data_IF_710267558527
#
_entry.id   IF_710267558527
#
_cell.length_a   1.000
_cell.length_b   1.000
_cell.length_c   1.000
_cell.angle_alpha   90.00
_cell.angle_beta   90.00
_cell.angle_gamma   90.00
#
_symmetry.space_group_name_H-M   'P 1'
#
loop_
_entity.id
_entity.type
_entity.pdbx_description
1 polymer ?
#
# COMPACT_ATOMS: atom_id res chain seq x y z
N UNK A 1 61.78 8.22 32.41
CA UNK A 1 60.95 8.98 31.65
C UNK A 1 59.47 8.11 31.93
N UNK A 2 58.46 8.66 31.77
CA UNK A 2 57.65 7.96 31.85
C UNK A 2 56.01 8.25 30.57
N UNK A 3 55.97 7.25 30.09
CA UNK A 3 54.95 7.50 29.10
C UNK A 3 54.16 5.95 29.19
N UNK A 4 52.84 5.92 29.22
CA UNK A 4 51.93 6.91 28.55
C UNK A 4 50.54 6.13 29.51
N UNK A 5 49.91 6.75 30.60
CA UNK A 5 48.79 6.18 30.74
C UNK A 5 47.42 6.54 30.07
N UNK A 6 46.33 5.77 30.09
CA UNK A 6 45.27 6.81 29.40
C UNK A 6 44.71 6.61 28.35
N UNK A 7 44.05 6.07 27.52
CA UNK A 7 43.10 6.38 26.96
C UNK A 7 42.25 5.30 26.18
N UNK A 8 41.16 4.91 27.43
CA UNK A 8 39.77 4.40 27.53
C UNK A 8 38.71 5.18 27.89
N UNK A 9 38.49 5.95 27.13
CA UNK A 9 37.64 7.27 27.25
C UNK A 9 36.82 7.48 25.63
N UNK A 10 36.13 7.00 25.47
CA UNK A 10 35.34 7.37 24.14
C UNK A 10 34.71 6.30 22.97
N UNK A 11 34.54 4.72 24.01
CA UNK A 11 33.18 4.12 23.10
C UNK A 11 32.19 4.55 23.39
N UNK A 12 31.70 5.75 23.09
CA UNK A 12 30.13 5.93 23.18
C UNK A 12 29.60 4.68 22.37
N UNK A 13 29.27 3.77 23.01
CA UNK A 13 27.93 3.05 22.37
C UNK A 13 26.71 3.87 21.78
N UNK A 14 26.75 3.73 20.56
CA UNK A 14 25.40 4.40 20.23
C UNK A 14 24.50 3.58 20.01
N UNK A 15 23.63 3.80 21.48
CA UNK A 15 22.27 2.65 20.98
C UNK A 15 21.75 4.00 20.47
N UNK A 16 21.76 3.90 19.45
CA UNK A 16 20.47 4.00 18.57
C UNK A 16 19.22 3.19 18.95
N UNK A 17 18.39 4.08 19.67
CA UNK A 17 17.45 4.51 20.26
C UNK A 17 16.54 4.61 18.79
N UNK A 18 16.17 3.33 18.52
CA UNK A 18 15.14 2.87 17.42
C UNK A 18 13.72 3.34 17.99
N UNK A 19 13.62 4.91 17.48
CA UNK A 19 11.96 5.05 17.22
C UNK A 19 11.81 4.75 15.90
N UNK A 20 10.84 3.72 16.75
CA UNK A 20 10.08 2.74 15.84
C UNK A 20 8.68 3.80 15.60
N UNK A 21 8.70 4.26 15.25
CA UNK A 21 7.33 4.89 14.31
C UNK A 21 6.66 4.43 14.13
N UNK A 22 5.68 3.22 15.24
CA UNK A 22 4.76 2.60 14.84
C UNK A 22 4.21 3.53 13.60
N UNK A 23 4.47 2.61 12.28
CA UNK A 23 3.43 3.17 11.38
C UNK A 23 1.93 3.34 11.58
N UNK A 24 1.26 3.64 11.97
CA UNK A 24 0.29 3.59 12.35
C UNK A 24 -0.44 3.61 11.33
N UNK A 25 -0.82 2.24 10.79
CA UNK A 25 -1.45 1.66 9.56
C UNK A 25 -2.84 2.75 9.86
N UNK A 26 -3.19 3.85 8.95
CA UNK A 26 -4.09 4.70 8.40
C UNK A 26 -4.30 4.03 7.49
N UNK A 27 -5.41 2.58 7.31
CA UNK A 27 -6.06 2.19 6.67
C UNK A 27 -6.99 3.22 6.37
N UNK A 28 -7.04 4.52 5.87
CA UNK A 28 -7.93 5.88 4.76
C UNK A 28 -7.16 7.06 4.78
N UNK A 29 -5.92 6.80 3.75
CA UNK A 29 -5.57 8.48 3.59
C UNK A 29 -6.39 8.57 1.82
N UNK A 30 -7.05 9.15 1.59
CA UNK A 30 -8.01 9.49 0.22
C UNK A 30 -7.03 9.44 -0.93
N UNK A 31 -7.41 8.85 -1.88
CA UNK A 31 -6.96 8.23 -2.66
C UNK A 31 -7.31 9.50 -4.24
N UNK A 32 -7.04 10.63 -3.28
CA UNK A 32 -7.33 11.61 -4.04
C UNK A 32 -5.88 12.98 -3.95
N UNK A 33 -5.24 12.62 -4.83
CA UNK A 33 -3.76 13.38 -4.36
C UNK A 33 -2.69 12.49 -5.30
N UNK A 34 -2.86 11.99 -6.13
CA UNK A 34 -1.64 11.97 -7.34
C UNK A 34 -2.28 12.15 -8.81
N UNK A 35 -2.91 13.06 -9.04
CA UNK A 35 -3.04 13.09 -10.86
C UNK A 35 -2.57 14.24 -10.87
N UNK A 36 -1.43 14.61 -10.74
CA UNK A 36 -1.00 16.28 -11.99
C UNK A 36 -1.03 17.66 -10.99
N UNK A 37 -0.31 18.11 -10.81
CA UNK A 37 -0.30 19.36 -9.74
C UNK A 37 -1.43 21.14 -11.06
N UNK A 38 -1.49 20.16 -12.27
CA UNK A 38 -2.49 21.06 -13.09
C UNK A 38 -3.66 20.85 -13.01
N UNK A 39 -4.33 20.06 -12.23
CA UNK A 39 -5.65 19.86 -12.07
C UNK A 39 -6.61 20.80 -11.28
N UNK A 40 -5.77 21.88 -10.64
CA UNK A 40 -6.59 22.20 -9.68
C UNK A 40 -7.38 23.85 -10.04
N UNK A 41 -7.87 23.97 -11.45
CA UNK A 41 -7.84 25.16 -11.99
C UNK A 41 -9.11 25.21 -12.64
N UNK A 42 -9.75 24.07 -12.78
CA UNK A 42 -10.73 23.77 -13.72
C UNK A 42 -12.12 23.43 -12.55
N UNK A 43 -12.78 24.13 -12.20
CA UNK A 43 -14.09 23.92 -11.34
C UNK A 43 -14.79 22.99 -11.54
N UNK A 44 -13.90 22.39 -10.71
CA UNK A 44 -14.80 20.97 -9.86
C UNK A 44 -16.13 21.66 -9.22
N UNK A 45 -16.98 21.46 -9.37
CA UNK A 45 -18.63 22.27 -8.58
C UNK A 45 -18.13 21.51 -7.15
N UNK A 46 -18.06 22.13 -6.01
CA UNK A 46 -17.53 21.74 -4.77
C UNK A 46 -18.72 21.01 -4.23
N UNK A 47 -18.68 19.60 -4.06
CA UNK A 47 -19.63 18.40 -4.11
C UNK A 47 -20.25 18.55 -2.28
N UNK A 48 -20.14 19.37 -1.83
CA UNK A 48 -20.13 19.14 -0.46
C UNK A 48 -20.56 17.90 0.08
N UNK A 49 -19.81 17.40 0.95
CA UNK A 49 -20.27 16.42 1.56
C UNK A 49 -21.34 16.24 2.20
N UNK A 50 -22.40 15.78 2.37
CA UNK A 50 -23.88 15.97 3.30
C UNK A 50 -23.43 15.06 4.46
N UNK A 51 -22.89 15.98 5.61
CA UNK A 51 -22.85 15.07 6.71
C UNK A 51 -24.35 14.42 6.95
N UNK A 52 -24.64 13.78 8.38
CA UNK A 52 -25.70 13.03 8.71
C UNK A 52 -25.66 13.57 9.52
N UNK A 53 -26.67 13.83 10.54
CA UNK A 53 -26.18 14.04 11.92
C UNK A 53 -26.43 12.40 12.18
N UNK A 54 -25.27 12.00 13.89
CA UNK A 54 -25.43 11.02 14.35
C UNK A 54 -26.42 10.75 15.01
N UNK A 55 -27.34 9.57 14.94
CA UNK A 55 -27.78 9.31 16.60
C UNK A 55 -27.61 9.40 17.42
N UNK A 56 -28.11 9.62 18.69
CA UNK A 56 -26.85 9.97 20.16
C UNK A 56 -28.17 9.16 21.31
N UNK A 57 -29.07 8.54 20.45
CA UNK A 57 -29.99 8.20 21.79
C UNK A 57 -29.57 6.62 21.69
N UNK A 58 -29.07 6.39 22.71
CA UNK A 58 -29.22 5.13 23.13
C UNK A 58 -29.54 3.74 23.07
N UNK A 59 -31.50 3.61 23.36
CA UNK A 59 -32.04 2.86 22.73
C UNK A 59 -32.16 2.89 21.79
N UNK A 60 -31.52 3.12 20.56
CA UNK A 60 -31.87 3.20 19.21
C UNK A 60 -30.75 2.39 18.81
N UNK A 61 -29.01 3.24 19.47
CA UNK A 61 -27.96 2.06 19.24
C UNK A 61 -27.83 1.11 19.46
N UNK A 62 -28.56 0.10 20.57
CA UNK A 62 -28.77 -0.87 21.10
C UNK A 62 -29.51 -1.65 19.87
N UNK A 63 -30.33 -1.12 19.82
CA UNK A 63 -31.66 -2.28 19.19
C UNK A 63 -31.27 -2.38 17.77
N UNK A 64 -31.05 -1.11 16.77
CA UNK A 64 -30.55 -0.65 15.45
C UNK A 64 -29.13 -0.68 15.04
N UNK A 65 -28.86 -0.66 13.87
CA UNK A 65 -27.89 -0.70 13.13
C UNK A 65 -27.86 0.62 12.38
N UNK A 66 -27.67 1.65 13.36
CA UNK A 66 -27.54 3.23 12.69
C UNK A 66 -27.21 3.49 11.11
N UNK A 67 -27.56 4.14 10.43
CA UNK A 67 -26.92 4.38 8.91
C UNK A 67 -26.79 3.41 8.01
N UNK A 68 -27.70 1.70 7.94
CA UNK A 68 -28.07 0.99 6.68
C UNK A 68 -28.61 1.78 6.12
N UNK A 69 -29.80 2.22 6.80
CA UNK A 69 -30.79 3.08 5.27
C UNK A 69 -30.56 4.31 4.88
N UNK A 70 -29.93 3.53 3.56
CA UNK A 70 -29.39 4.95 2.56
C UNK A 70 -30.44 5.57 1.59
N UNK A 71 -31.60 5.17 1.75
CA UNK A 71 -33.08 5.82 1.69
C UNK A 71 -33.97 6.81 1.97
N UNK A 72 -34.42 7.62 1.41
CA UNK A 72 -34.52 8.99 2.21
C UNK A 72 -35.95 8.34 3.09
N UNK A 73 -36.79 6.88 2.33
CA UNK A 73 -38.27 6.55 3.31
C UNK A 73 -37.46 5.38 3.38
N UNK A 74 -38.27 4.51 4.67
CA UNK A 74 -37.33 3.50 5.54
C UNK A 74 -37.05 3.39 6.84
N UNK A 75 -36.64 2.30 7.32
CA UNK A 75 -36.32 2.31 8.66
C UNK A 75 -34.96 1.71 8.63
N UNK A 76 -34.24 1.89 9.59
CA UNK A 76 -32.90 0.93 10.04
C UNK A 76 -33.23 -0.20 10.47
N UNK A 77 -31.78 -1.46 9.80
CA UNK A 77 -31.88 -2.86 10.22
C UNK A 77 -31.99 -2.55 11.86
N UNK A 78 -33.44 -3.36 12.00
CA UNK A 78 -33.29 -3.89 13.46
C UNK A 78 -32.25 -5.23 13.78
N UNK A 79 -32.03 -4.98 15.07
CA UNK A 79 -30.85 -5.76 15.11
C UNK A 79 -31.36 -7.53 15.95
N UNK A 80 -31.06 -8.38 15.76
CA UNK A 80 -31.51 -9.77 16.15
C UNK A 80 -30.89 -10.20 17.34
N UNK A 81 -32.13 -11.21 17.85
CA UNK A 81 -31.09 -11.85 18.64
C UNK A 81 -29.88 -12.99 18.53
N UNK A 82 -28.97 -13.24 18.87
CA UNK A 82 -27.40 -14.00 18.77
C UNK A 82 -27.59 -15.04 18.22
N UNK A 83 -28.61 -15.97 18.32
CA UNK A 83 -29.70 -17.43 17.39
C UNK A 83 -29.38 -17.41 16.33
N UNK A 84 -29.93 -15.94 15.61
CA UNK A 84 -30.54 -16.15 14.48
C UNK A 84 -29.05 -15.58 13.29
N UNK A 85 -27.90 -15.26 14.08
CA UNK A 85 -27.02 -14.91 13.25
C UNK A 85 -26.05 -16.27 13.14
N UNK A 86 -25.84 -16.76 12.51
CA UNK A 86 -24.50 -17.71 12.01
C UNK A 86 -23.41 -17.81 13.05
N UNK A 87 -23.06 -18.92 13.47
CA UNK A 87 -22.07 -19.05 14.60
C UNK A 87 -20.47 -18.72 13.90
N UNK A 88 -20.12 -18.75 12.58
CA UNK A 88 -18.60 -18.15 12.25
C UNK A 88 -18.64 -16.59 12.44
N UNK A 89 -19.42 -16.08 12.57
CA UNK A 89 -19.84 -14.41 13.44
C UNK A 89 -18.57 -14.92 14.50
N UNK A 90 -19.24 -15.25 15.36
CA UNK A 90 -18.80 -15.72 16.88
C UNK A 90 -16.99 -15.53 16.79
N UNK A 91 -16.79 -16.91 15.96
CA UNK A 91 -15.75 -17.10 15.40
C UNK A 91 -14.39 -15.88 15.12
N UNK A 92 -14.71 -15.20 14.65
CA UNK A 92 -14.37 -14.18 13.87
C UNK A 92 -12.98 -13.46 14.88
N UNK A 93 -11.83 -13.40 14.25
CA UNK A 93 -10.65 -12.60 15.37
C UNK A 93 -10.80 -11.21 14.94
N UNK A 94 -11.43 -10.41 16.48
CA UNK A 94 -11.44 -8.81 16.38
C UNK A 94 -10.25 -8.37 16.45
N UNK A 95 -9.11 -9.33 16.86
CA UNK A 95 -7.97 -8.49 17.39
C UNK A 95 -6.82 -8.06 16.02
N UNK A 96 -5.51 -7.91 16.48
CA UNK A 96 -5.00 -7.43 15.49
C UNK A 96 -4.46 -8.78 14.55
N UNK A 97 -4.29 -9.15 13.65
CA UNK A 97 -3.52 -10.20 12.50
C UNK A 97 -2.64 -11.25 13.39
N UNK A 98 -2.63 -12.41 13.46
CA UNK A 98 -1.51 -13.07 13.89
C UNK A 98 -0.22 -12.94 13.51
N UNK A 99 0.72 -12.96 13.81
CA UNK A 99 2.10 -12.93 13.50
C UNK A 99 2.16 -14.28 12.46
N UNK A 100 3.37 -14.02 11.79
CA UNK A 100 3.33 -15.17 10.93
C UNK A 100 4.10 -16.45 11.32
N UNK A 101 4.68 -16.13 12.66
CA UNK A 101 5.50 -16.78 13.38
C UNK A 101 4.56 -18.07 14.18
N UNK A 102 3.10 -17.66 14.25
CA UNK A 102 2.12 -18.42 14.42
C UNK A 102 1.40 -18.74 13.56
N UNK A 103 1.42 -18.17 12.59
CA UNK A 103 0.60 -19.48 11.68
C UNK A 103 0.88 -20.50 11.03
N UNK A 104 0.31 -21.31 10.00
CA UNK A 104 0.81 -22.82 9.67
C UNK A 104 0.52 -22.54 8.31
N UNK A 105 2.10 -22.89 8.47
CA UNK A 105 2.51 -22.83 6.99
C UNK A 105 1.69 -23.80 5.63
N UNK A 106 0.99 -24.92 6.24
CA UNK A 106 0.25 -25.48 5.38
C UNK A 106 -1.16 -24.96 4.83
N UNK A 107 -1.86 -23.36 5.34
CA UNK A 107 -2.95 -22.40 5.32
C UNK A 107 -2.48 -21.68 4.42
N UNK A 108 -3.51 -21.20 3.08
CA UNK A 108 -3.54 -20.12 1.93
C UNK A 108 -2.79 -19.00 3.24
N UNK A 109 -3.54 -18.92 3.98
CA UNK A 109 -3.37 -17.27 4.57
C UNK A 109 -2.29 -17.58 5.37
N UNK A 110 -1.39 -18.43 5.69
CA UNK A 110 0.24 -17.58 5.79
C UNK A 110 1.25 -17.16 4.57
N UNK A 111 0.87 -17.74 3.44
CA UNK A 111 1.90 -17.16 2.34
C UNK A 111 0.97 -16.22 1.67
N UNK A 112 -0.38 -15.44 2.05
CA UNK A 112 -0.37 -14.44 1.80
C UNK A 112 0.28 -13.38 2.60
N UNK A 113 0.34 -13.66 3.73
CA UNK A 113 0.64 -12.88 4.96
C UNK A 113 2.09 -12.35 4.75
N UNK A 114 2.87 -13.97 4.00
CA UNK A 114 4.25 -13.83 4.00
C UNK A 114 4.26 -13.03 2.76
N UNK A 115 3.78 -12.70 1.62
CA UNK A 115 3.62 -12.20 0.51
C UNK A 115 3.50 -10.81 0.77
N UNK A 116 2.57 -10.47 1.48
CA UNK A 116 2.65 -8.87 1.79
C UNK A 116 4.03 -8.23 2.94
N UNK A 117 4.47 -9.11 3.45
CA UNK A 117 5.28 -8.62 4.48
C UNK A 117 6.59 -8.77 3.69
N UNK A 118 6.81 -9.28 2.53
CA UNK A 118 8.08 -8.86 1.46
C UNK A 118 8.06 -8.11 0.34
N UNK A 119 6.57 -7.97 0.10
CA UNK A 119 6.17 -6.43 -0.82
C UNK A 119 6.71 -5.36 0.21
N UNK A 120 6.53 -5.09 1.76
CA UNK A 120 6.56 -4.75 2.30
C UNK A 120 7.76 -4.03 2.41
N UNK A 121 9.16 -5.31 2.70
CA UNK A 121 10.21 -5.28 2.72
C UNK A 121 10.98 -4.76 1.21
N UNK A 122 10.67 -5.17 0.18
CA UNK A 122 10.61 -4.83 -1.08
C UNK A 122 10.63 -3.08 -1.18
N UNK A 123 9.70 -3.01 -0.99
CA UNK A 123 9.27 -1.29 -0.49
C UNK A 123 10.33 -0.15 0.38
N UNK A 124 10.63 -0.92 1.26
CA UNK A 124 11.51 -0.34 2.29
C UNK A 124 13.03 -0.30 1.85
N UNK A 125 13.17 -1.65 1.02
CA UNK A 125 14.90 -2.27 0.75
C UNK A 125 14.93 -0.42 -0.40
N UNK A 126 13.58 -0.59 -1.37
CA UNK A 126 13.85 0.93 -2.66
C UNK A 126 13.93 2.04 -1.81
N UNK A 127 13.48 2.29 -0.88
CA UNK A 127 13.82 3.83 -0.27
C UNK A 127 15.16 4.02 0.22
N UNK A 128 15.75 3.06 1.19
CA UNK A 128 17.12 2.87 1.48
C UNK A 128 18.30 2.98 -0.28
N UNK A 129 18.03 2.32 -0.68
CA UNK A 129 18.39 2.24 -1.83
C UNK A 129 18.75 3.72 -2.54
N UNK A 130 19.54 4.66 -2.50
CA UNK A 130 19.22 6.18 -2.99
C UNK A 130 19.06 5.97 -4.11
N UNK A 131 18.05 7.03 -4.48
CA UNK A 131 17.97 7.15 -6.36
C UNK A 131 19.41 7.41 -6.71
N UNK A 132 20.13 6.85 -7.53
CA UNK A 132 21.10 7.42 -8.61
C UNK A 132 20.47 8.46 -9.19
N UNK A 133 21.43 10.09 -8.73
CA UNK A 133 21.36 10.89 -9.44
C UNK A 133 21.76 10.52 -11.21
N UNK A 134 20.90 10.70 -11.94
CA UNK A 134 21.54 11.06 -13.13
C UNK A 134 22.03 12.01 -13.45
N UNK A 135 23.02 12.34 -14.12
CA UNK A 135 23.93 13.58 -14.82
C UNK A 135 23.46 13.73 -16.26
N UNK A 136 23.40 14.96 -16.30
CA UNK A 136 22.82 15.52 -18.12
C UNK A 136 22.97 14.60 -18.83
N UNK A 137 21.67 13.98 -19.73
CA UNK A 137 22.34 12.88 -20.70
C UNK A 137 21.80 11.62 -20.65
N UNK A 138 22.62 10.97 -19.44
CA UNK A 138 22.68 9.95 -18.86
C UNK A 138 21.14 9.40 -18.87
N UNK A 139 20.08 9.68 -18.33
CA UNK A 139 18.78 9.53 -18.60
C UNK A 139 18.32 8.86 -20.36
N UNK A 140 18.76 9.29 -20.99
CA UNK A 140 18.72 9.04 -22.80
C UNK A 140 19.87 8.02 -22.78
N UNK A 141 20.70 8.19 -22.38
CA UNK A 141 21.96 6.75 -22.96
C UNK A 141 21.64 5.48 -21.99
N UNK A 142 20.73 5.78 -20.97
CA UNK A 142 20.43 4.53 -20.19
C UNK A 142 19.10 3.89 -20.69
N UNK A 143 18.32 5.03 -21.56
CA UNK A 143 17.07 4.48 -22.21
C UNK A 143 17.16 3.95 -23.36
N UNK A 144 18.80 4.30 -24.45
CA UNK A 144 19.09 3.77 -25.37
C UNK A 144 19.47 2.09 -25.29
N UNK A 145 20.21 2.01 -23.86
CA UNK A 145 20.57 0.56 -23.40
C UNK A 145 20.07 -0.13 -22.89
N UNK A 146 18.52 -0.06 -22.26
CA UNK A 146 17.68 -0.50 -22.15
C UNK A 146 16.79 -1.04 -23.54
N UNK A 147 17.22 -0.14 -24.96
CA UNK A 147 15.99 -0.85 -25.76
C UNK A 147 17.09 -1.35 -26.45
N UNK A 148 18.47 -1.64 -26.47
CA UNK A 148 19.17 -2.91 -27.43
C UNK A 148 19.11 -4.08 -26.26
N UNK A 149 19.13 -3.73 -24.60
CA UNK A 149 19.15 -4.80 -24.04
C UNK A 149 17.73 -5.77 -24.25
N UNK A 150 16.71 -5.09 -24.24
CA UNK A 150 14.98 -5.65 -24.53
C UNK A 150 15.42 -6.24 -25.90
N UNK A 151 15.67 -5.43 -27.22
CA UNK A 151 16.22 -6.34 -28.43
C UNK A 151 17.06 -7.97 -28.29
N UNK A 152 17.89 -7.27 -27.82
CA UNK A 152 18.81 -9.10 -27.44
C UNK A 152 17.86 -9.75 -26.54
N UNK A 153 17.39 -9.63 -25.68
CA UNK A 153 16.84 -10.51 -25.10
C UNK A 153 15.51 -10.84 -25.63
N UNK A 154 14.68 -10.35 -26.59
CA UNK A 154 13.81 -10.90 -27.51
C UNK A 154 14.31 -11.71 -28.75
N UNK A 155 15.07 -11.02 -29.05
CA UNK A 155 16.18 -12.12 -29.86
C UNK A 155 16.42 -13.95 -29.39
N UNK A 156 16.51 -13.81 -28.50
CA UNK A 156 16.20 -14.85 -27.46
C UNK A 156 15.18 -15.51 -27.04
N UNK A 157 13.42 -14.51 -27.15
CA UNK A 157 13.10 -14.67 -26.43
C UNK A 157 11.78 -14.75 -27.58
N UNK A 158 11.28 -15.76 -28.59
CA UNK A 158 10.35 -15.83 -29.59
C UNK A 158 8.62 -15.28 -29.01
N UNK A 159 8.13 -13.74 -28.97
CA UNK A 159 7.23 -13.21 -28.89
C UNK A 159 5.90 -14.23 -29.31
N UNK A 160 5.58 -15.05 -29.48
CA UNK A 160 4.55 -15.91 -30.18
C UNK A 160 4.14 -15.57 -31.03
N UNK A 161 4.53 -14.44 -32.68
CA UNK A 161 3.82 -14.04 -33.35
C UNK A 161 4.67 -13.90 -34.03
N UNK A 162 4.45 -14.76 -35.49
CA UNK A 162 5.27 -14.93 -36.55
C UNK A 162 5.93 -13.81 -37.68
N UNK A 163 5.41 -12.25 -37.08
CA UNK A 163 5.84 -11.07 -37.52
C UNK A 163 5.84 -10.39 -36.31
N UNK A 164 6.88 -9.10 -36.42
CA UNK A 164 6.64 -8.01 -35.22
C UNK A 164 5.65 -6.82 -35.46
N UNK A 165 4.97 -6.46 -34.86
CA UNK A 165 4.11 -5.66 -35.07
C UNK A 165 4.31 -4.80 -35.46
N UNK A 166 3.79 -4.29 -36.66
CA UNK A 166 4.16 -2.55 -36.88
C UNK A 166 3.57 -1.86 -36.58
N UNK A 167 4.12 -0.57 -36.14
CA UNK A 167 4.24 1.25 -35.39
C UNK A 167 4.10 2.02 -36.33
N UNK A 168 3.32 2.68 -36.27
CA UNK A 168 3.04 4.12 -36.83
C UNK A 168 4.21 5.11 -36.66
N UNK A 169 4.10 6.74 -37.24
CA UNK A 169 5.35 7.73 -36.76
C UNK A 169 5.45 8.11 -35.42
N UNK A 170 3.88 7.98 -35.06
CA UNK A 170 3.70 8.50 -33.50
C UNK A 170 3.52 7.33 -32.71
N UNK A 171 4.30 6.08 -32.74
CA UNK A 171 4.34 5.05 -32.01
C UNK A 171 3.30 4.43 -31.03
N UNK A 172 1.75 4.58 -31.80
CA UNK A 172 1.07 3.52 -32.66
C UNK A 172 0.60 2.58 -32.89
N UNK A 173 0.41 1.29 -32.43
CA UNK A 173 0.63 -0.03 -32.95
C UNK A 173 -0.42 -0.29 -34.19
N UNK A 174 -0.40 -0.41 -35.81
CA UNK A 174 -0.98 -0.78 -36.74
C UNK A 174 -1.31 -1.74 -36.49
N UNK A 175 -2.92 -2.24 -36.35
CA UNK A 175 -3.42 -3.16 -36.36
C UNK A 175 -3.66 -4.28 -38.16
#
# INVERSE_FOLDING_TARGET
MSLLKNTLSGCRFLVIHRNISLMRVDCAKNVQGSYTSKAKTMGGLDIQKKSLPVESDVKNLVNYCCGTNINKEGEDVKLKEDSEYPDWLWELRLGPPPPLEEMDPNTKEYWEQLFFLQKIRKLRLKKVVGRKKLFVNEGDKIYQLKKIRFRALASKYDPGFDTPPQFDKDGWRII
#
